data_IF_929268973056
#
_entry.id   IF_929268973056
#
_cell.length_a   1.000
_cell.length_b   1.000
_cell.length_c   1.000
_cell.angle_alpha   90.00
_cell.angle_beta   90.00
_cell.angle_gamma   90.00
#
_symmetry.space_group_name_H-M   'P 1'
#
loop_
_entity.id
_entity.type
_entity.pdbx_description
1 polymer ?
#
# COMPACT_ATOMS: atom_id res chain seq x y z
N UNK A 1 -12.81 -3.67 11.47
CA UNK A 1 -13.26 -4.52 11.30
C UNK A 1 -14.67 -4.68 10.22
N UNK A 2 -15.79 -4.12 10.61
CA UNK A 2 -17.08 -4.18 10.51
C UNK A 2 -17.21 -2.60 9.25
N UNK A 3 -16.21 -2.30 9.47
CA UNK A 3 -15.95 -1.23 8.13
C UNK A 3 -15.42 -1.81 7.09
N UNK A 4 -15.06 -2.84 7.23
CA UNK A 4 -14.29 -3.20 5.59
C UNK A 4 -14.73 -4.18 5.29
N UNK A 5 -15.77 -4.58 5.73
CA UNK A 5 -16.79 -5.92 5.69
C UNK A 5 -18.12 -4.69 4.80
N UNK A 6 -18.16 -3.91 5.08
CA UNK A 6 -18.98 -2.55 3.94
C UNK A 6 -18.32 -2.38 2.92
N UNK A 7 -17.02 -2.42 2.60
CA UNK A 7 -16.55 -1.94 1.01
C UNK A 7 -16.46 -2.88 0.22
N UNK A 8 -17.01 -2.17 -0.92
CA UNK A 8 -16.98 -3.02 -2.47
C UNK A 8 -16.29 -3.74 -2.53
N UNK A 9 -14.55 -3.49 -2.48
CA UNK A 9 -13.85 -4.59 -3.04
C UNK A 9 -12.88 -3.85 -2.41
N UNK A 10 -11.61 -5.04 -2.52
CA UNK A 10 -10.20 -4.26 -1.93
C UNK A 10 -9.09 -5.01 -3.03
N UNK A 11 -8.32 -3.62 -2.94
CA UNK A 11 -7.26 -4.19 -4.33
C UNK A 11 -5.93 -4.37 -3.11
N UNK A 12 -5.26 -5.39 -3.22
CA UNK A 12 -4.10 -5.63 -2.71
C UNK A 12 -2.72 -5.98 -3.63
N UNK A 13 -1.87 -4.92 -2.83
CA UNK A 13 -0.62 -4.95 -2.73
C UNK A 13 0.29 -6.04 -2.63
N UNK A 14 0.94 -6.27 -4.00
CA UNK A 14 1.97 -7.34 -3.63
C UNK A 14 3.70 -6.58 -4.16
N UNK A 15 4.47 -7.57 -3.75
CA UNK A 15 5.89 -7.45 -4.39
C UNK A 15 6.32 -8.37 -4.78
N UNK A 16 7.10 -8.70 -5.87
CA UNK A 16 7.49 -9.41 -6.25
C UNK A 16 9.55 -9.78 -5.88
N UNK A 17 9.01 -10.78 -4.87
CA UNK A 17 10.70 -11.26 -4.25
C UNK A 17 11.38 -11.44 -5.51
N UNK A 18 11.13 -12.08 -6.24
CA UNK A 18 12.48 -12.28 -7.38
C UNK A 18 12.92 -11.81 -8.16
N UNK A 19 11.98 -10.10 -8.15
CA UNK A 19 12.83 -9.38 -9.02
C UNK A 19 13.58 -8.03 -7.79
N UNK A 20 13.33 -8.42 -6.34
CA UNK A 20 13.79 -7.31 -5.69
C UNK A 20 15.33 -8.64 -5.03
N UNK A 21 15.51 -9.68 -5.91
CA UNK A 21 16.38 -10.57 -5.37
C UNK A 21 17.12 -10.60 -6.93
N UNK A 22 16.81 -10.55 -7.91
CA UNK A 22 17.63 -10.39 -8.84
C UNK A 22 18.61 -8.99 -9.14
N UNK A 23 17.73 -8.18 -8.83
CA UNK A 23 18.30 -6.83 -8.53
C UNK A 23 19.56 -6.81 -7.60
N UNK A 24 19.50 -7.62 -6.30
CA UNK A 24 20.47 -7.84 -5.51
C UNK A 24 21.72 -8.12 -6.22
N UNK A 25 21.28 -9.62 -6.80
CA UNK A 25 22.28 -9.99 -7.76
C UNK A 25 22.87 -9.44 -7.89
N UNK A 26 22.29 -8.61 -9.52
CA UNK A 26 22.85 -7.87 -10.51
C UNK A 26 23.90 -6.69 -9.90
N UNK A 27 22.97 -6.06 -8.92
CA UNK A 27 23.60 -4.86 -8.05
C UNK A 27 24.23 -5.06 -7.03
N UNK A 28 24.95 -5.61 -6.15
CA UNK A 28 25.49 -6.14 -4.83
C UNK A 28 25.33 -5.25 -4.07
N UNK A 29 26.29 -4.35 -4.29
CA UNK A 29 26.49 -3.10 -3.57
C UNK A 29 25.53 -2.03 -3.39
N UNK A 30 24.26 -2.51 -4.09
CA UNK A 30 22.90 -1.70 -3.61
C UNK A 30 21.88 -2.90 -3.01
N UNK A 31 22.86 -4.11 -2.74
CA UNK A 31 21.55 -5.20 -2.44
C UNK A 31 20.50 -4.91 -1.15
N UNK A 32 21.00 -4.25 0.22
CA UNK A 32 20.49 -3.58 1.06
C UNK A 32 19.22 -2.06 0.70
N UNK A 33 19.73 -1.89 -0.20
CA UNK A 33 18.89 -0.76 -0.80
C UNK A 33 17.45 -0.91 -1.43
N UNK A 34 17.39 -2.55 -2.58
CA UNK A 34 16.51 -2.62 -3.27
C UNK A 34 15.18 -3.15 -2.22
N UNK A 35 15.14 -4.02 -1.09
CA UNK A 35 13.69 -4.27 -0.55
C UNK A 35 13.37 -2.79 0.15
N UNK A 36 14.01 -1.63 0.31
CA UNK A 36 13.47 -0.41 0.94
C UNK A 36 13.09 0.22 0.07
N UNK A 37 13.73 0.37 -0.85
CA UNK A 37 13.30 0.78 -2.23
C UNK A 37 11.50 0.11 -2.88
N UNK A 38 11.83 -1.44 -3.11
CA UNK A 38 10.45 -1.95 -3.13
C UNK A 38 9.37 -1.46 -2.34
N UNK A 39 9.54 -1.48 -0.70
CA UNK A 39 8.60 -0.77 0.04
C UNK A 39 8.37 0.66 -0.46
N UNK A 40 9.08 1.12 -0.79
CA UNK A 40 8.55 2.81 -1.26
C UNK A 40 7.70 2.68 -2.82
N UNK A 41 8.10 1.71 -3.80
CA UNK A 41 7.23 1.96 -4.82
C UNK A 41 5.98 1.45 -4.57
N UNK A 42 5.74 0.29 -3.71
CA UNK A 42 4.71 -0.40 -3.33
C UNK A 42 4.08 0.87 -2.81
N UNK A 43 4.66 1.88 -1.58
CA UNK A 43 3.49 2.95 -0.69
C UNK A 43 3.32 3.92 -2.58
N UNK A 44 3.85 4.44 -3.30
CA UNK A 44 3.78 4.97 -4.19
C UNK A 44 2.20 4.33 -5.43
N UNK A 45 2.45 2.75 -5.66
CA UNK A 45 1.34 2.71 -5.77
C UNK A 45 -0.27 2.23 -5.10
N UNK A 46 0.10 2.24 -3.93
CA UNK A 46 -1.01 2.52 -3.24
C UNK A 46 -1.91 3.85 -3.30
N UNK A 47 -0.48 4.71 -3.00
CA UNK A 47 -1.10 6.10 -3.17
C UNK A 47 -1.64 6.48 -4.32
N UNK A 48 -1.08 6.14 -5.04
CA UNK A 48 -1.56 6.19 -6.60
C UNK A 48 -3.24 5.98 -6.61
N UNK A 49 -2.91 4.38 -5.99
CA UNK A 49 -4.32 3.41 -7.04
C UNK A 49 -5.40 4.39 -5.30
N UNK A 50 -5.50 4.46 -4.19
CA UNK A 50 -6.16 5.47 -3.36
C UNK A 50 -6.74 6.79 -4.02
N UNK A 51 -5.86 7.54 -4.75
CA UNK A 51 -6.00 8.84 -5.32
C UNK A 51 -7.12 8.71 -6.43
N UNK A 52 -6.66 7.45 -7.80
CA UNK A 52 -7.67 7.14 -8.22
C UNK A 52 -8.58 7.03 -8.10
N UNK A 53 -9.13 6.43 -6.83
CA UNK A 53 -10.58 5.44 -6.46
C UNK A 53 -11.32 6.82 -6.03
N UNK A 54 -10.64 7.69 -5.42
CA UNK A 54 -11.11 9.08 -4.67
C UNK A 54 -11.91 9.81 -5.53
N UNK A 55 -11.20 9.94 -7.11
CA UNK A 55 -11.53 11.02 -8.36
C UNK A 55 -12.70 10.09 -8.64
N UNK A 56 -13.05 8.66 -9.07
CA UNK A 56 -13.86 8.56 -9.09
C UNK A 56 -15.14 8.19 -7.98
N UNK A 57 -15.17 9.20 -7.02
CA UNK A 57 -16.08 9.33 -5.82
C UNK A 57 -15.89 8.13 -4.72
N UNK A 58 -14.94 7.38 -4.69
CA UNK A 58 -15.03 6.26 -3.87
C UNK A 58 -14.43 6.70 -2.74
N UNK A 59 -14.44 5.87 -1.47
CA UNK A 59 -13.38 6.07 -0.24
C UNK A 59 -12.85 4.63 -0.03
N UNK A 60 -11.92 5.31 0.48
CA UNK A 60 -10.70 3.79 0.92
C UNK A 60 -10.22 3.62 2.17
N UNK A 61 -9.96 2.16 2.61
CA UNK A 61 -9.39 2.98 3.94
C UNK A 61 -8.03 1.83 3.58
N UNK A 62 -6.80 2.36 4.23
CA UNK A 62 -5.55 1.47 3.71
C UNK A 62 -5.48 0.46 4.82
N UNK A 63 -5.03 -0.69 4.75
CA UNK A 63 -4.51 -1.61 5.93
C UNK A 63 -3.46 -2.56 5.81
N UNK A 64 -3.24 -2.88 6.77
CA UNK A 64 -1.33 -3.73 6.77
C UNK A 64 -2.26 -5.00 7.74
N UNK A 65 -2.94 -5.58 7.39
CA UNK A 65 -3.06 -7.15 7.94
C UNK A 65 -2.05 -8.37 7.73
N UNK A 66 -0.57 -7.57 7.77
CA UNK A 66 0.78 -8.60 7.13
C UNK A 66 1.12 -8.39 8.28
N UNK A 67 1.68 -10.05 9.03
CA UNK A 67 1.08 -11.08 8.23
C UNK A 67 0.22 -12.20 8.58
N UNK A 68 -0.60 -11.67 9.18
CA UNK A 68 -1.75 -12.66 9.71
C UNK A 68 -2.87 -13.26 8.55
N UNK A 69 -3.26 -11.80 7.33
CA UNK A 69 -3.74 -12.61 6.36
C UNK A 69 -3.22 -13.16 4.92
N UNK A 70 -1.61 -13.20 5.11
CA UNK A 70 -0.85 -13.66 3.69
C UNK A 70 -0.99 -14.96 3.42
N UNK A 71 -0.88 -16.22 4.47
CA UNK A 71 -1.50 -17.45 3.69
C UNK A 71 -2.73 -17.94 3.13
N UNK A 72 -3.59 -17.27 4.22
CA UNK A 72 -4.83 -17.58 3.17
C UNK A 72 -5.19 -16.93 2.08
N UNK A 73 -4.78 -15.16 1.96
CA UNK A 73 -4.73 -14.95 0.76
C UNK A 73 -3.83 -15.53 -0.45
N UNK A 74 -3.24 -16.33 0.10
CA UNK A 74 -2.36 -16.94 -1.25
C UNK A 74 -2.96 -17.98 -1.64
N UNK A 75 -3.79 -18.66 -0.58
CA UNK A 75 -4.02 -19.99 -0.50
C UNK A 75 -5.45 -19.70 -1.74
N UNK A 76 -6.39 -18.46 -0.87
CA UNK A 76 -7.91 -18.64 -2.02
C UNK A 76 -7.84 -18.33 -3.31
N UNK A 77 -6.65 -17.06 -3.49
CA UNK A 77 -6.66 -16.82 -4.83
C UNK A 77 -5.09 -17.25 -5.65
N UNK A 78 -4.89 -18.22 -5.64
CA UNK A 78 -3.64 -18.63 -5.75
C UNK A 78 -2.26 -17.81 -6.33
N UNK A 79 -1.89 -16.87 -5.17
CA UNK A 79 -0.66 -16.11 -5.28
C UNK A 79 0.10 -16.81 -5.89
N UNK A 80 1.25 -17.27 -6.56
CA UNK A 80 2.38 -16.85 -6.42
C UNK A 80 2.91 -16.92 -5.35
N UNK A 81 3.82 -17.66 -4.70
CA UNK A 81 4.65 -17.63 -3.15
C UNK A 81 5.69 -16.91 -3.16
N UNK A 82 5.91 -16.53 -4.55
CA UNK A 82 6.94 -14.85 -4.50
C UNK A 82 6.91 -13.95 -4.06
N UNK A 83 5.26 -13.62 -4.37
CA UNK A 83 4.52 -12.47 -4.16
C UNK A 83 4.12 -12.13 -2.51
N UNK A 84 4.98 -11.08 -2.45
CA UNK A 84 4.63 -10.94 -0.83
C UNK A 84 3.80 -10.08 -0.78
N UNK A 85 2.62 -10.37 0.16
CA UNK A 85 1.01 -9.19 0.06
C UNK A 85 2.15 -7.70 1.15
N UNK A 86 1.48 -6.80 0.73
CA UNK A 86 2.28 -5.53 1.58
C UNK A 86 0.79 -4.68 2.51
N UNK A 87 -0.14 -4.93 1.46
CA UNK A 87 -1.30 -3.70 2.08
C UNK A 87 -2.32 -3.79 1.22
N UNK A 88 -3.29 -4.30 2.06
CA UNK A 88 -4.67 -4.05 1.44
C UNK A 88 -5.86 -2.54 1.86
N UNK A 89 -6.01 -2.23 0.41
CA UNK A 89 -6.97 -0.97 0.35
C UNK A 89 -8.52 -1.49 0.10
N UNK A 90 -9.29 -1.25 1.22
CA UNK A 90 -10.64 -1.73 0.83
C UNK A 90 -11.22 -0.18 0.59
N UNK A 91 -12.14 -0.69 -0.32
CA UNK A 91 -12.70 0.59 -1.11
C UNK A 91 -13.99 0.49 -1.30
N UNK A 92 -15.18 1.48 -1.35
CA UNK A 92 -16.50 1.33 -1.50
C UNK A 92 -17.11 3.08 -1.56
N UNK A 93 -18.77 3.15 -1.60
CA UNK A 93 -19.16 4.56 -1.89
C UNK A 93 -18.74 5.05 -0.79
N UNK A 94 -18.73 6.63 -0.58
CA UNK A 94 -18.74 7.41 0.31
C UNK A 94 -20.22 7.77 0.98
N UNK A 95 -20.47 7.33 2.38
CA UNK A 95 -21.68 7.30 2.93
C UNK A 95 -22.13 8.28 4.08
N UNK A 96 -21.14 8.57 4.65
CA UNK A 96 -20.61 9.74 5.88
C UNK A 96 -19.98 11.12 5.52
N UNK A 97 -19.82 11.85 6.45
CA UNK A 97 -18.74 13.11 6.05
C UNK A 97 -17.50 12.59 6.93
N UNK A 98 -16.24 13.42 6.34
CA UNK A 98 -15.06 13.26 7.14
C UNK A 98 -15.04 14.10 7.88
N UNK A 99 -14.75 13.22 9.17
CA UNK A 99 -13.94 14.78 10.04
C UNK A 99 -13.09 15.29 9.88
N UNK A 100 -12.54 16.37 9.97
CA UNK A 100 -11.66 17.12 10.39
C UNK A 100 -10.37 17.13 10.78
N UNK A 101 -9.80 17.25 10.35
CA UNK A 101 -8.33 17.34 10.54
C UNK A 101 -7.39 17.86 10.97
N UNK A 102 -6.38 18.24 11.93
CA UNK A 102 -5.72 19.00 12.48
C UNK A 102 -4.13 18.80 11.36
N UNK A 103 -3.64 19.80 11.49
CA UNK A 103 -2.28 19.75 10.46
C UNK A 103 -1.59 20.23 11.34
N UNK A 104 -0.17 20.12 11.07
CA UNK A 104 1.08 20.63 11.78
C UNK A 104 1.09 22.25 11.02
N UNK A 105 1.97 22.99 11.29
CA UNK A 105 2.01 24.85 10.55
C UNK A 105 3.29 24.00 9.91
N UNK A 106 2.80 24.77 8.41
CA UNK A 106 3.89 24.34 7.06
C UNK A 106 5.30 24.32 7.24
N UNK A 107 5.50 25.73 8.34
CA UNK A 107 7.30 25.43 9.22
C UNK A 107 7.74 24.48 9.50
N UNK A 108 6.75 23.58 10.45
CA UNK A 108 7.12 22.10 11.14
C UNK A 108 7.46 21.58 10.12
N UNK A 109 6.87 21.45 8.83
CA UNK A 109 6.91 20.39 8.06
C UNK A 109 7.68 20.60 6.59
N UNK A 110 7.70 21.82 6.50
CA UNK A 110 8.84 22.39 5.33
C UNK A 110 9.91 23.05 5.71
N UNK A 111 11.04 22.96 5.09
CA UNK A 111 12.33 24.06 4.77
C UNK A 111 12.76 24.20 3.77
N UNK A 112 12.17 25.83 3.17
CA UNK A 112 13.10 25.97 1.96
C UNK A 112 14.37 26.44 2.42
N UNK A 113 15.49 26.55 1.52
CA UNK A 113 16.57 27.07 1.76
C UNK A 113 16.96 27.78 0.66
N UNK A 114 17.73 29.21 0.42
CA UNK A 114 17.69 29.82 -0.50
C UNK A 114 19.26 30.41 -0.42
#
# INVERSE_FOLDING_TARGET
MASFAAGVGTVLFFEDQTVVQALQEQFPSYADNFPIWAEHSTAIAQFATWTALHTEGLGGSLQHYNPIVDEQVHAEWNIPANWKLRAQLVFGSIEGETHAKDYLADEERFKIFK
#
